data_IF_095894760464
#
_entry.id   IF_095894760464
#
_cell.length_a   1.000
_cell.length_b   1.000
_cell.length_c   1.000
_cell.angle_alpha   90.00
_cell.angle_beta   90.00
_cell.angle_gamma   90.00
#
_symmetry.space_group_name_H-M   'P 1'
#
loop_
_entity.id
_entity.type
_entity.pdbx_description
1 polymer ?
#
# COMPACT_ATOMS: atom_id res chain seq x y z
N UNK A 1 -11.29 18.97 -3.29
CA UNK A 1 -10.63 18.88 -2.13
C UNK A 1 -10.06 17.75 -1.26
N UNK A 2 -8.87 17.32 -1.86
CA UNK A 2 -7.84 16.23 -1.28
C UNK A 2 -7.82 16.72 0.01
N UNK A 3 -7.59 17.93 0.03
CA UNK A 3 -6.50 18.46 1.15
C UNK A 3 -7.82 18.94 2.31
N UNK A 4 -8.96 17.95 2.12
CA UNK A 4 -10.11 18.46 3.50
C UNK A 4 -9.59 17.65 4.54
N UNK A 5 -10.34 18.19 5.71
CA UNK A 5 -9.70 17.41 6.59
C UNK A 5 -10.33 16.23 7.09
N UNK A 6 -10.27 14.93 7.64
CA UNK A 6 -10.66 14.34 7.57
C UNK A 6 -9.87 13.06 6.23
N UNK A 7 -9.33 13.74 5.57
CA UNK A 7 -9.10 12.34 4.18
C UNK A 7 -6.83 12.47 4.90
N UNK A 8 -6.97 10.98 5.07
CA UNK A 8 -6.08 10.67 5.63
C UNK A 8 -5.02 9.53 4.27
N UNK A 9 -3.68 9.33 4.49
CA UNK A 9 -3.15 8.47 4.21
C UNK A 9 -2.54 7.77 5.33
N UNK A 10 -2.19 6.93 5.16
CA UNK A 10 -1.56 5.76 6.30
C UNK A 10 -0.26 4.88 5.22
N UNK A 11 0.54 5.41 5.96
CA UNK A 11 2.12 5.81 5.36
C UNK A 11 2.95 5.60 6.85
N UNK A 12 2.41 6.76 7.36
CA UNK A 12 3.68 6.58 8.21
C UNK A 12 2.70 6.36 10.25
N UNK A 13 3.48 6.23 11.06
CA UNK A 13 3.25 6.12 12.60
C UNK A 13 2.31 7.14 12.71
N UNK A 14 2.42 8.55 11.90
CA UNK A 14 1.75 9.88 12.90
C UNK A 14 0.64 9.66 12.00
N UNK A 15 0.50 8.84 10.97
CA UNK A 15 -0.88 9.03 10.17
C UNK A 15 -1.96 7.97 11.06
N UNK A 16 -1.23 6.86 11.40
CA UNK A 16 -2.05 6.38 12.62
C UNK A 16 -2.43 7.08 13.45
N UNK A 17 -1.70 8.17 14.50
CA UNK A 17 -1.88 9.21 15.34
C UNK A 17 -3.56 10.29 14.85
N UNK A 18 -3.03 10.22 13.66
CA UNK A 18 -3.89 11.70 13.40
C UNK A 18 -4.97 11.23 12.74
N UNK A 19 -5.42 9.84 12.65
CA UNK A 19 -6.54 8.66 12.42
C UNK A 19 -7.15 8.82 13.43
N UNK A 20 -6.11 8.55 14.28
CA UNK A 20 -6.88 7.88 16.09
C UNK A 20 -7.65 9.26 16.48
N UNK A 21 -6.86 10.32 16.62
CA UNK A 21 -7.41 11.86 16.91
C UNK A 21 -8.68 11.77 16.40
N UNK A 22 -8.79 12.09 15.04
CA UNK A 22 -9.77 12.51 14.13
C UNK A 22 -10.97 11.31 14.58
N UNK A 23 -10.72 9.71 14.91
CA UNK A 23 -12.06 8.99 15.33
C UNK A 23 -12.52 9.99 16.91
N UNK A 24 -11.30 9.74 17.75
CA UNK A 24 -12.04 10.21 18.88
C UNK A 24 -12.53 11.49 19.38
N UNK A 25 -11.89 12.78 18.29
CA UNK A 25 -12.64 13.94 19.04
C UNK A 25 -13.91 13.96 17.90
N UNK A 26 -14.10 13.65 16.95
CA UNK A 26 -15.27 13.57 16.02
C UNK A 26 -16.42 12.72 16.16
N UNK A 27 -16.06 11.75 16.81
CA UNK A 27 -17.26 10.72 16.93
C UNK A 27 -17.34 9.67 15.44
N UNK A 28 -16.25 9.61 14.89
CA UNK A 28 -16.48 8.96 13.57
C UNK A 28 -17.09 7.57 13.72
N UNK A 29 -18.07 7.50 12.56
CA UNK A 29 -18.75 5.96 12.23
C UNK A 29 -18.83 5.72 11.53
N UNK A 30 -18.41 6.49 10.38
CA UNK A 30 -18.70 5.59 8.98
C UNK A 30 -17.16 6.20 8.35
N UNK A 31 -16.58 5.13 8.11
CA UNK A 31 -15.42 5.39 7.12
C UNK A 31 -15.23 4.81 5.24
N UNK A 32 -14.76 5.32 4.63
CA UNK A 32 -14.43 5.01 3.61
C UNK A 32 -12.54 4.62 3.53
N UNK A 33 -12.50 3.69 2.93
CA UNK A 33 -11.36 3.30 2.30
C UNK A 33 -11.34 3.04 0.97
N UNK A 34 -10.16 3.76 0.12
CA UNK A 34 -9.73 3.94 -1.40
C UNK A 34 -8.64 2.88 -1.71
N UNK A 35 -9.00 1.85 -2.44
CA UNK A 35 -7.75 0.97 -2.67
C UNK A 35 -8.35 -0.48 -1.84
N UNK A 36 -8.21 -1.20 -2.44
CA UNK A 36 -8.99 -2.69 -1.80
C UNK A 36 -7.38 -3.55 -1.51
N UNK A 37 -6.39 -2.97 -2.21
CA UNK A 37 -5.17 -3.78 -1.85
C UNK A 37 -4.42 -4.34 0.13
N UNK A 38 -3.68 -4.39 0.26
CA UNK A 38 -3.93 -5.21 1.84
C UNK A 38 -3.58 -4.19 2.37
N UNK A 39 -3.31 -3.05 2.51
CA UNK A 39 -3.35 -1.91 3.69
C UNK A 39 -4.93 -1.73 3.80
N UNK A 40 -5.52 -1.57 2.48
CA UNK A 40 -7.49 -1.22 2.61
C UNK A 40 -7.84 -2.33 3.23
N UNK A 41 -7.70 -3.83 3.01
CA UNK A 41 -7.84 -4.80 3.55
C UNK A 41 -7.89 -4.95 5.06
N UNK A 42 -6.49 -4.62 5.42
CA UNK A 42 -6.44 -4.83 7.02
C UNK A 42 -6.83 -3.53 7.76
N UNK A 43 -6.88 -2.68 7.05
CA UNK A 43 -7.66 -1.40 8.10
C UNK A 43 -9.52 -1.52 8.40
N UNK A 44 -9.81 -2.12 6.83
CA UNK A 44 -11.39 -2.29 6.78
C UNK A 44 -11.22 -3.59 8.25
N UNK A 45 -10.83 -4.45 8.15
CA UNK A 45 -11.03 -5.44 9.41
C UNK A 45 -10.84 -4.15 10.53
N UNK A 46 -9.93 -3.45 10.72
CA UNK A 46 -9.21 -3.09 12.02
C UNK A 46 -11.09 -2.12 12.30
N UNK A 47 -10.98 -1.19 11.68
CA UNK A 47 -12.27 -0.64 11.61
C UNK A 47 -13.54 -0.93 11.79
N UNK A 48 -13.81 -2.59 11.43
CA UNK A 48 -14.80 -2.84 11.60
C UNK A 48 -14.95 -3.85 13.15
N UNK A 49 -13.92 -4.18 13.27
CA UNK A 49 -13.48 -4.39 15.01
C UNK A 49 -13.95 -3.29 15.67
N UNK A 50 -13.42 -2.50 15.44
CA UNK A 50 -14.22 -1.05 16.32
C UNK A 50 -15.72 -0.59 16.26
N UNK A 51 -16.54 -1.52 15.75
CA UNK A 51 -17.67 -0.85 15.39
C UNK A 51 -18.24 0.03 13.92
N UNK A 52 -16.94 0.81 13.63
CA UNK A 52 -17.31 1.49 12.39
C UNK A 52 -17.84 1.37 11.27
N UNK A 53 -18.64 1.56 10.79
CA UNK A 53 -18.77 1.15 9.52
C UNK A 53 -18.38 1.59 8.05
N UNK A 54 -17.77 0.46 7.69
CA UNK A 54 -16.95 0.80 6.76
C UNK A 54 -17.41 0.38 5.44
N UNK A 55 -16.87 1.28 4.27
CA UNK A 55 -16.68 1.13 3.16
C UNK A 55 -15.69 0.76 2.53
N UNK A 56 -15.56 0.11 1.33
CA UNK A 56 -14.45 0.42 0.52
C UNK A 56 -14.74 0.05 -0.83
N UNK A 57 -13.96 1.39 -2.15
CA UNK A 57 -13.87 1.63 -3.09
C UNK A 57 -12.84 1.17 -3.86
N UNK A 58 -13.20 0.26 -4.96
CA UNK A 58 -11.60 -0.35 -5.53
C UNK A 58 -12.42 -0.10 -6.91
N UNK A 59 -11.10 0.23 -7.87
CA UNK A 59 -11.37 0.52 -9.32
C UNK A 59 -11.08 -0.83 -10.00
N UNK A 60 -10.66 -1.42 -9.93
CA UNK A 60 -10.68 -2.83 -10.16
C UNK A 60 -11.87 -4.11 -10.05
N UNK A 61 -12.29 -5.01 -11.03
CA UNK A 61 -13.09 -5.41 -10.54
C UNK A 61 -13.39 -6.48 -9.38
N UNK A 62 -12.26 -6.81 -8.20
CA UNK A 62 -11.90 -7.46 -6.94
C UNK A 62 -10.93 -6.89 -6.35
N UNK A 63 -11.10 -7.58 -4.99
CA UNK A 63 -10.54 -7.13 -3.82
C UNK A 63 -8.90 -7.75 -4.16
N UNK A 64 -7.91 -7.40 -3.72
CA UNK A 64 -6.38 -7.67 -3.72
C UNK A 64 -6.28 -8.02 -5.05
N UNK A 65 -6.63 -7.08 -6.08
CA UNK A 65 -6.55 -7.32 -7.38
C UNK A 65 -4.83 -8.25 -8.19
N UNK A 66 -3.81 -7.70 -7.44
CA UNK A 66 -2.65 -7.92 -7.72
C UNK A 66 -2.32 -9.09 -7.47
N UNK A 67 -3.13 -9.55 -6.22
CA UNK A 67 -2.40 -11.02 -5.42
C UNK A 67 -3.61 -12.24 -5.92
N UNK A 68 -4.57 -11.84 -6.22
CA UNK A 68 -5.76 -12.87 -6.25
C UNK A 68 -6.31 -13.14 -7.24
N UNK A 69 -6.62 -14.25 -7.82
CA UNK A 69 -7.25 -14.39 -9.09
C UNK A 69 -8.43 -14.51 -8.83
N UNK A 70 -9.94 -13.58 -9.75
CA UNK A 70 -11.01 -13.84 -9.39
C UNK A 70 -11.75 -14.79 -8.51
N UNK A 71 -11.63 -16.14 -8.97
CA UNK A 71 -12.11 -16.96 -7.96
C UNK A 71 -11.79 -16.92 -6.70
N UNK A 72 -10.75 -16.31 -5.93
CA UNK A 72 -9.65 -16.96 -4.54
C UNK A 72 -10.19 -15.12 -4.28
N UNK A 73 -10.59 -13.83 -5.08
CA UNK A 73 -10.80 -12.84 -4.44
C UNK A 73 -12.19 -13.05 -3.85
N UNK A 74 -13.46 -13.70 -5.03
CA UNK A 74 -14.53 -14.07 -4.59
C UNK A 74 -14.94 -14.55 -3.11
N UNK A 75 -13.80 -15.57 -2.78
CA UNK A 75 -14.06 -16.59 -1.80
C UNK A 75 -14.13 -15.73 -0.62
N UNK A 76 -12.64 -14.64 -0.51
CA UNK A 76 -12.70 -13.92 0.30
C UNK A 76 -13.56 -12.46 0.51
N UNK A 77 -14.09 -11.96 -0.36
CA UNK A 77 -14.65 -11.01 -0.82
C UNK A 77 -16.11 -11.59 0.26
N UNK A 78 -16.55 -12.60 0.68
CA UNK A 78 -18.15 -13.38 1.32
C UNK A 78 -18.13 -13.11 2.52
N UNK A 79 -16.80 -13.19 3.56
CA UNK A 79 -16.67 -13.06 4.79
C UNK A 79 -16.85 -11.75 4.97
N UNK A 80 -16.11 -10.66 4.09
CA UNK A 80 -16.71 -9.13 4.20
C UNK A 80 -18.14 -8.71 3.87
N UNK A 81 -18.57 -9.35 3.20
CA UNK A 81 -19.99 -8.72 2.74
C UNK A 81 -20.60 -9.10 4.18
N UNK A 82 -20.68 -10.40 4.58
CA UNK A 82 -21.16 -11.04 5.98
C UNK A 82 -20.87 -10.20 7.52
N UNK A 83 -19.82 -9.13 7.42
CA UNK A 83 -19.68 -8.09 8.26
C UNK A 83 -19.90 -7.38 7.99
N UNK A 84 -21.20 -7.11 6.93
CA UNK A 84 -21.48 -5.53 6.75
C UNK A 84 -20.65 -4.57 6.12
N UNK A 85 -19.49 -5.06 5.94
CA UNK A 85 -18.34 -3.89 4.64
C UNK A 85 -18.52 -3.86 3.46
N UNK A 86 -18.97 -2.56 3.15
CA UNK A 86 -19.81 -2.34 1.61
C UNK A 86 -18.52 -2.40 0.98
N UNK A 87 -18.34 -3.20 -0.30
CA UNK A 87 -17.47 -3.15 -1.52
C UNK A 87 -17.76 -2.78 -2.45
N UNK A 88 -17.47 -1.76 -3.03
CA UNK A 88 -17.64 -1.10 -4.33
C UNK A 88 -16.90 -0.62 -5.49
N UNK A 89 -16.46 -2.27 -6.02
CA UNK A 89 -15.95 -2.68 -6.75
C UNK A 89 -16.48 -1.96 -8.54
N UNK A 90 -15.31 -1.71 -9.48
CA UNK A 90 -15.43 -1.32 -10.16
C UNK A 90 -15.81 0.06 -10.71
N UNK A 91 -15.70 0.94 -9.64
CA UNK A 91 -16.13 2.19 -8.66
C UNK A 91 -14.75 3.07 -8.94
N UNK A 92 -14.61 3.93 -9.23
CA UNK A 92 -13.21 5.06 -9.68
C UNK A 92 -13.81 6.15 -9.28
N UNK A 93 -12.93 6.50 -7.69
CA UNK A 93 -12.91 7.62 -6.99
C UNK A 93 -12.24 8.99 -7.93
N UNK A 94 -13.26 9.83 -7.75
CA UNK A 94 -12.92 10.83 -8.76
C UNK A 94 -12.87 12.48 -7.88
N UNK A 95 -12.93 12.23 -6.69
CA UNK A 95 -12.83 13.25 -5.98
C UNK A 95 -13.75 13.49 -4.38
N UNK A 96 -13.72 14.23 -3.69
CA UNK A 96 -14.19 14.41 -2.34
C UNK A 96 -15.36 15.51 -2.29
N UNK A 97 -16.22 15.71 -1.37
CA UNK A 97 -16.90 16.46 -0.96
C UNK A 97 -16.60 16.76 0.28
N UNK A 98 -16.26 18.03 0.63
CA UNK A 98 -16.39 18.54 1.45
C UNK A 98 -17.46 19.87 2.08
N UNK A 99 -17.64 19.83 3.65
CA UNK A 99 -18.31 20.98 4.40
C UNK A 99 -17.80 21.51 5.39
N UNK A 100 -17.48 22.66 5.31
CA UNK A 100 -16.62 23.48 6.21
C UNK A 100 -15.14 23.14 6.76
N UNK A 101 -14.62 22.66 5.08
CA UNK A 101 -13.19 22.44 4.61
C UNK A 101 -12.78 20.84 5.79
N UNK A 102 -14.40 20.36 6.14
CA UNK A 102 -14.13 18.70 6.90
C UNK A 102 -15.19 18.04 5.32
N UNK A 103 -14.27 16.23 4.92
CA UNK A 103 -14.77 16.01 4.29
C UNK A 103 -16.04 15.21 4.70
N UNK A 104 -17.25 15.53 3.94
CA UNK A 104 -18.70 14.67 3.83
C UNK A 104 -19.09 13.45 2.91
N UNK A 105 -18.20 12.95 1.60
CA UNK A 105 -18.20 12.13 1.04
C UNK A 105 -17.42 11.79 0.28
N UNK A 106 -17.30 10.64 -0.29
CA UNK A 106 -16.26 10.41 -1.46
C UNK A 106 -16.96 10.50 -2.80
N UNK A 107 -16.69 11.09 -3.61
CA UNK A 107 -17.53 10.81 -4.86
C UNK A 107 -16.83 10.48 -6.17
N UNK A 108 -17.37 9.08 -6.40
CA UNK A 108 -16.92 8.04 -7.71
C UNK A 108 -17.45 8.47 -8.83
N UNK A 109 -16.74 7.84 -9.97
CA UNK A 109 -18.13 8.02 -11.48
C UNK A 109 -19.40 7.46 -11.01
N UNK A 110 -19.15 6.66 -10.00
CA UNK A 110 -21.22 6.11 -9.87
C UNK A 110 -22.16 6.65 -9.05
N UNK A 111 -21.60 7.94 -7.94
CA UNK A 111 -22.02 7.89 -6.57
C UNK A 111 -21.68 8.58 -5.85
N UNK A 112 -21.92 9.30 -4.34
CA UNK A 112 -21.35 9.55 -3.89
C UNK A 112 -21.53 8.75 -2.37
N UNK A 113 -20.96 8.37 -1.69
CA UNK A 113 -20.34 7.74 -0.45
C UNK A 113 -20.59 8.63 0.80
N UNK A 114 -21.15 8.69 1.78
CA UNK A 114 -20.82 9.69 2.31
C UNK A 114 -19.61 8.96 3.55
N UNK A 115 -19.31 10.04 3.79
CA UNK A 115 -17.42 9.70 4.61
C UNK A 115 -17.31 10.99 5.56
N UNK A 116 -17.46 10.26 6.70
CA UNK A 116 -16.60 11.40 8.29
C UNK A 116 -15.20 11.32 7.88
N UNK A 117 -14.83 9.83 7.24
CA UNK A 117 -13.42 9.76 7.34
C UNK A 117 -13.04 9.30 5.92
N UNK A 118 -11.88 9.24 5.44
CA UNK A 118 -11.24 8.84 4.04
C UNK A 118 -9.81 8.36 4.35
N UNK A 119 -9.40 7.04 4.19
CA UNK A 119 -7.96 6.62 4.24
C UNK A 119 -7.98 6.69 2.85
N UNK A 120 -6.90 7.07 2.16
CA UNK A 120 -6.43 6.96 0.51
C UNK A 120 -4.99 5.44 0.99
N UNK A 121 -5.64 4.11 0.36
CA UNK A 121 -4.63 3.03 0.26
C UNK A 121 -4.39 2.48 -1.04
N UNK A 122 -3.89 3.46 -2.33
CA UNK A 122 -4.48 2.98 -3.57
C UNK A 122 -3.15 2.54 -4.20
N UNK A 123 -2.01 2.15 -3.13
CA UNK A 123 -0.79 1.44 -3.17
C UNK A 123 0.40 2.56 -3.25
N UNK A 124 1.92 1.93 -3.12
CA UNK A 124 2.77 2.68 -3.03
C UNK A 124 4.07 2.69 -4.11
N UNK A 125 4.62 3.61 -4.18
CA UNK A 125 5.66 4.04 -5.41
C UNK A 125 7.24 4.07 -5.29
N UNK A 126 7.98 3.00 -5.82
CA UNK A 126 9.40 3.41 -5.00
C UNK A 126 9.90 4.95 -5.18
N UNK A 127 10.77 5.25 -4.13
CA UNK A 127 11.10 6.73 -4.27
C UNK A 127 12.49 6.84 -4.27
N UNK A 128 12.54 7.48 -5.74
CA UNK A 128 13.82 7.53 -6.93
C UNK A 128 14.47 8.93 -6.84
N UNK A 129 13.68 9.76 -6.58
CA UNK A 129 14.03 11.15 -6.87
C UNK A 129 15.65 11.50 -6.51
N UNK A 130 15.86 11.01 -5.28
CA UNK A 130 17.34 11.41 -5.25
C UNK A 130 18.17 10.04 -6.10
N UNK A 131 18.21 9.16 -6.14
CA UNK A 131 18.79 8.05 -7.17
C UNK A 131 18.93 8.76 -8.53
N UNK A 132 17.86 9.57 -9.20
CA UNK A 132 17.73 9.94 -10.11
C UNK A 132 18.79 11.33 -10.29
N UNK A 133 18.61 12.25 -9.27
CA UNK A 133 19.00 13.64 -8.99
C UNK A 133 20.81 13.10 -8.78
N UNK A 134 21.45 11.77 -8.54
CA UNK A 134 22.42 10.96 -8.07
C UNK A 134 23.12 10.90 -10.09
N UNK A 135 22.31 10.73 -10.29
CA UNK A 135 22.34 9.65 -12.29
C UNK A 135 22.36 8.45 -11.98
N UNK A 136 22.15 7.77 -10.92
CA UNK A 136 21.61 6.47 -10.84
C UNK A 136 21.04 5.81 -11.87
N UNK A 137 21.32 4.40 -12.08
CA UNK A 137 20.39 3.86 -13.12
C UNK A 137 18.56 3.02 -12.84
N UNK A 138 17.95 3.89 -12.96
CA UNK A 138 15.86 3.26 -12.86
C UNK A 138 16.20 2.28 -13.84
N UNK A 139 15.36 1.03 -13.21
CA UNK A 139 15.08 -0.17 -13.42
C UNK A 139 13.88 -0.03 -14.23
N UNK A 140 13.56 -1.01 -15.12
CA UNK A 140 12.43 -1.31 -15.77
C UNK A 140 11.27 -1.38 -14.59
N UNK A 141 10.92 -1.40 -13.37
CA UNK A 141 10.34 -1.59 -12.58
C UNK A 141 9.96 -0.39 -11.67
N UNK A 142 11.00 1.00 -12.33
CA UNK A 142 10.66 2.07 -11.60
C UNK A 142 11.56 2.35 -10.39
N UNK A 143 12.27 0.92 -10.17
CA UNK A 143 13.42 0.87 -9.07
C UNK A 143 14.27 1.47 -9.09
N UNK A 144 15.23 1.77 -8.08
CA UNK A 144 16.62 1.91 -8.19
C UNK A 144 17.63 0.42 -8.56
N UNK A 145 18.09 0.34 -10.21
CA UNK A 145 18.99 -0.68 -10.61
C UNK A 145 20.03 -1.01 -9.71
N UNK A 146 19.68 -2.58 -8.94
CA UNK A 146 21.08 -2.86 -8.42
C UNK A 146 21.24 -4.42 -8.95
N UNK A 147 22.67 -4.68 -9.08
CA UNK A 147 23.28 -6.00 -8.73
C UNK A 147 22.89 -7.20 -7.79
N UNK A 148 23.31 -8.25 -8.22
CA UNK A 148 23.31 -9.57 -6.71
C UNK A 148 23.76 -8.85 -5.84
N UNK A 149 25.33 -7.98 -5.62
CA UNK A 149 25.32 -7.34 -4.55
C UNK A 149 24.92 -6.44 -3.92
N UNK A 150 23.50 -6.00 -4.41
CA UNK A 150 23.08 -4.60 -3.84
C UNK A 150 23.56 -3.45 -3.89
N UNK A 151 24.71 -3.66 -5.37
CA UNK A 151 25.45 -2.27 -5.70
C UNK A 151 24.53 -1.41 -6.59
N UNK A 152 24.66 -0.06 -6.69
CA UNK A 152 23.78 0.72 -7.78
C UNK A 152 24.51 0.45 -9.33
N UNK A 153 24.39 1.66 -10.20
CA UNK A 153 25.27 1.51 -10.95
C UNK A 153 26.53 2.44 -10.73
N UNK A 154 26.49 2.85 -9.85
CA UNK A 154 27.97 3.42 -8.72
C UNK A 154 28.42 2.80 -7.74
N UNK A 155 29.06 2.10 -8.17
CA UNK A 155 29.57 0.97 -7.35
C UNK A 155 30.12 1.26 -5.52
N UNK A 156 30.10 2.36 -5.37
CA UNK A 156 30.68 2.80 -4.06
C UNK A 156 29.09 3.24 -3.45
N UNK A 157 28.02 3.00 -4.03
CA UNK A 157 26.39 3.26 -3.86
C UNK A 157 25.64 1.74 -3.87
N UNK A 158 24.58 1.51 -2.54
CA UNK A 158 24.34 0.44 -2.57
C UNK A 158 23.29 0.93 -1.98
N UNK A 159 21.42 0.35 -2.68
CA UNK A 159 20.28 0.55 -2.73
C UNK A 159 19.57 -0.85 -2.27
N UNK A 160 18.47 -0.60 -1.41
CA UNK A 160 17.89 -1.66 -0.85
C UNK A 160 16.55 -1.12 -0.31
N UNK A 161 15.53 -2.07 0.09
CA UNK A 161 14.34 -1.71 0.62
C UNK A 161 13.46 -1.93 -0.46
N UNK A 162 12.54 -0.98 -0.14
CA UNK A 162 11.16 -0.50 -1.38
C UNK A 162 11.83 -0.03 -2.70
N UNK A 163 12.61 0.77 -2.37
CA UNK A 163 13.06 1.64 -3.36
C UNK A 163 13.91 1.26 -4.28
N UNK A 164 14.52 -0.53 -4.10
CA UNK A 164 15.37 -1.46 -5.17
C UNK A 164 14.83 -1.85 -5.84
N UNK A 165 15.57 -2.76 -6.78
CA UNK A 165 14.60 -3.40 -7.88
C UNK A 165 14.78 -5.02 -7.66
N UNK A 166 13.70 -5.65 -7.11
CA UNK A 166 14.05 -7.43 -6.96
C UNK A 166 14.43 -8.10 -8.20
N UNK A 167 14.76 -9.05 -7.99
CA UNK A 167 14.84 -10.67 -9.35
C UNK A 167 14.07 -11.47 -8.69
N UNK A 168 12.53 -11.85 -9.20
CA UNK A 168 11.82 -12.44 -8.78
C UNK A 168 12.59 -13.99 -9.17
N UNK A 169 12.96 -15.16 -7.66
CA UNK A 169 13.56 -16.27 -7.59
C UNK A 169 13.08 -17.30 -8.73
N UNK A 170 11.79 -17.04 -9.62
CA UNK A 170 11.30 -18.37 -10.01
C UNK A 170 11.50 -18.37 -11.28
N UNK A 171 11.24 -17.06 -11.75
CA UNK A 171 10.89 -16.44 -12.97
C UNK A 171 12.13 -15.64 -13.80
N UNK A 172 13.40 -15.66 -12.93
CA UNK A 172 13.98 -14.47 -13.19
C UNK A 172 13.61 -12.91 -13.46
N UNK A 173 12.45 -12.63 -13.68
CA UNK A 173 12.17 -10.96 -13.67
C UNK A 173 12.37 -10.51 -12.95
N UNK A 174 12.80 -9.15 -13.72
CA UNK A 174 12.66 -7.47 -12.21
C UNK A 174 11.24 -7.72 -12.02
N UNK A 175 11.16 -7.33 -10.51
CA UNK A 175 10.09 -6.97 -9.83
C UNK A 175 10.30 -5.95 -8.93
N UNK A 176 9.13 -5.17 -8.88
CA UNK A 176 8.85 -3.94 -7.43
C UNK A 176 8.37 -4.89 -6.47
N UNK A 177 9.09 -5.07 -5.30
CA UNK A 177 8.31 -6.28 -3.87
C UNK A 177 8.69 -5.22 -2.94
N UNK A 178 7.54 -4.02 -2.54
CA UNK A 178 8.03 -3.43 -0.69
C UNK A 178 7.02 -4.06 -0.42
N UNK A 179 7.93 -4.54 0.71
CA UNK A 179 7.65 -5.85 2.03
C UNK A 179 9.14 -5.18 2.64
N UNK A 180 8.62 -5.21 4.07
CA UNK A 180 9.34 -4.95 5.16
C UNK A 180 10.60 -5.88 5.26
N UNK A 181 10.54 -7.63 5.32
CA UNK A 181 11.53 -8.53 5.41
C UNK A 181 11.83 -8.56 4.07
N UNK A 182 11.98 -7.73 3.01
CA UNK A 182 12.76 -7.52 1.86
C UNK A 182 14.18 -6.84 2.14
N UNK A 183 13.40 -5.72 2.81
CA UNK A 183 14.32 -3.96 3.26
C UNK A 183 15.19 -4.94 4.31
N UNK A 184 15.06 -5.62 5.33
CA UNK A 184 15.13 -6.31 6.32
C UNK A 184 16.74 -6.91 5.54
N UNK A 185 16.42 -8.14 4.61
CA UNK A 185 17.40 -8.88 4.32
C UNK A 185 18.54 -8.16 3.48
N UNK A 186 17.68 -7.22 2.64
CA UNK A 186 18.69 -6.12 1.72
C UNK A 186 19.99 -5.59 2.83
N UNK A 187 19.13 -4.77 3.64
CA UNK A 187 20.31 -4.28 5.15
C UNK A 187 21.14 -4.97 5.57
N UNK A 188 20.91 -6.47 5.64
CA UNK A 188 22.02 -7.30 6.13
C UNK A 188 22.93 -7.39 5.03
N UNK A 189 22.66 -7.76 3.72
CA UNK A 189 23.64 -7.88 3.06
C UNK A 189 24.02 -6.98 2.10
N UNK A 190 23.85 -5.54 2.49
CA UNK A 190 24.26 -4.27 2.25
C UNK A 190 25.62 -4.31 3.04
N UNK A 191 25.02 -4.53 4.59
CA UNK A 191 26.08 -4.18 5.47
C UNK A 191 27.19 -5.23 5.56
N UNK A 192 27.14 -6.63 5.03
CA UNK A 192 28.18 -7.07 5.18
C UNK A 192 29.23 -6.64 3.79
N UNK A 193 28.73 -6.82 2.56
CA UNK A 193 29.25 -5.80 1.21
C UNK A 193 29.68 -4.78 1.72
N UNK A 194 29.30 -3.50 2.27
CA UNK A 194 29.89 -2.73 3.25
C UNK A 194 31.06 -3.36 3.99
N UNK A 195 31.52 -3.80 4.68
CA UNK A 195 32.35 -4.53 5.39
C UNK A 195 33.73 -5.16 4.67
N UNK A 196 33.13 -5.10 3.17
CA UNK A 196 34.28 -6.65 2.41
C UNK A 196 33.66 -7.63 2.36
N UNK A 197 32.42 -8.10 2.64
CA UNK A 197 32.40 -9.53 1.78
C UNK A 197 31.75 -9.54 0.67
N UNK A 198 31.17 -10.56 -0.01
CA UNK A 198 30.98 -10.70 -1.18
C UNK A 198 29.77 -11.74 -0.74
N UNK A 199 28.58 -11.22 -0.25
CA UNK A 199 27.77 -11.80 -0.26
C UNK A 199 26.33 -11.55 -1.53
N UNK A 200 26.12 -12.58 -1.90
CA UNK A 200 24.98 -12.04 -3.00
C UNK A 200 23.30 -12.17 -2.58
N UNK A 201 22.87 -11.48 -2.91
CA UNK A 201 21.52 -11.82 -2.59
C UNK A 201 20.63 -12.53 -3.55
N UNK A 202 20.03 -13.44 -2.84
CA UNK A 202 19.69 -14.21 -3.92
C UNK A 202 18.00 -13.77 -4.68
N UNK A 203 17.68 -12.72 -4.67
CA UNK A 203 16.51 -12.67 -4.72
C UNK A 203 15.02 -12.93 -3.90
N UNK A 204 13.77 -12.70 -4.29
CA UNK A 204 12.71 -12.92 -3.75
C UNK A 204 11.79 -13.73 -4.16
N UNK A 205 10.81 -14.18 -3.25
CA UNK A 205 9.63 -14.98 -4.09
C UNK A 205 8.37 -14.21 -3.80
N UNK A 206 8.20 -13.01 -3.30
CA UNK A 206 7.12 -11.87 -3.14
C UNK A 206 5.95 -12.73 -1.96
N UNK A 207 6.03 -13.55 -1.28
CA UNK A 207 5.67 -14.30 -0.15
C UNK A 207 4.73 -13.29 0.70
N UNK A 208 3.56 -12.89 0.59
CA UNK A 208 2.81 -12.13 1.89
C UNK A 208 2.28 -13.01 2.67
N UNK A 209 1.63 -13.01 3.70
CA UNK A 209 0.83 -13.19 5.26
C UNK A 209 -0.04 -12.12 5.31
N UNK A 210 -1.84 -12.20 5.06
CA UNK A 210 -2.35 -11.22 5.36
C UNK A 210 -3.67 -11.84 5.54
N UNK A 211 -4.41 -11.66 6.96
CA UNK A 211 -5.51 -11.70 7.57
C UNK A 211 -6.65 -10.84 7.63
N UNK A 212 -8.04 -11.67 7.01
CA UNK A 212 -8.94 -10.62 6.80
C UNK A 212 -9.85 -11.29 7.53
N UNK A 213 -10.35 -10.98 8.10
CA UNK A 213 -11.26 -11.43 9.48
C UNK A 213 -11.39 -12.73 9.80
N UNK A 214 -11.87 -13.06 10.86
CA UNK A 214 -11.78 -14.37 11.04
C UNK A 214 -12.54 -15.33 10.30
#
# INVERSE_FOLDING_TARGET
NADAKGIHSFWFPWDVLAVEEAIKERGVTDVVIIGAGFIGMELAESFHKRGIKTSIVEMQDRILPQMLDKELADLVKKPLEKAGINLYLEEKTVGFVATDGVVSAVQTDKREIPAQLVIVAVGVRPNVELAKAAGLEIGPTGCIAVNEYLQTSDPAIYAGGDCAENTHRVSGAKIFTPMGSTANKHGRVIADNICGDAIKYPGVLGTGVCQILD
#
